data_IF_393309075056
#
_entry.id   IF_393309075056
#
_cell.length_a   1.000
_cell.length_b   1.000
_cell.length_c   1.000
_cell.angle_alpha   90.00
_cell.angle_beta   90.00
_cell.angle_gamma   90.00
#
_symmetry.space_group_name_H-M   'P 1'
#
loop_
_entity.id
_entity.type
_entity.pdbx_description
1 polymer ?
#
# COMPACT_ATOMS: atom_id res chain seq x y z
N UNK A 1 30.49 -25.74 0.17
CA UNK A 1 29.14 -25.16 -0.02
C UNK A 1 28.95 -23.95 -1.33
N UNK A 2 30.56 -23.19 -1.37
CA UNK A 2 30.51 -22.52 -2.46
C UNK A 2 30.95 -23.51 -3.91
N UNK A 3 31.54 -24.03 -4.02
CA UNK A 3 32.09 -25.06 -4.83
C UNK A 3 30.08 -26.01 -5.07
N UNK A 4 29.47 -26.21 -4.31
CA UNK A 4 28.18 -26.77 -4.47
C UNK A 4 27.36 -25.48 -5.07
N UNK A 5 27.44 -24.39 -4.66
CA UNK A 5 26.41 -23.57 -5.08
C UNK A 5 26.71 -23.17 -6.95
N UNK A 6 28.29 -23.34 -7.08
CA UNK A 6 28.73 -23.09 -8.57
C UNK A 6 28.27 -23.73 -9.49
N UNK A 7 28.00 -25.19 -9.20
CA UNK A 7 27.54 -26.42 -9.95
C UNK A 7 25.87 -26.13 -9.97
N UNK A 8 25.02 -25.56 -8.70
CA UNK A 8 23.98 -25.07 -9.29
C UNK A 8 23.64 -24.21 -10.18
N UNK A 9 24.53 -22.92 -10.00
CA UNK A 9 24.60 -21.64 -10.98
C UNK A 9 24.88 -22.51 -12.23
N UNK A 10 25.85 -23.04 -12.46
CA UNK A 10 26.37 -23.74 -13.80
C UNK A 10 25.60 -24.62 -14.27
N UNK A 11 24.53 -25.15 -13.72
CA UNK A 11 23.49 -26.08 -14.41
C UNK A 11 22.46 -24.67 -14.77
N UNK A 12 22.38 -23.59 -14.70
CA UNK A 12 21.47 -22.78 -15.02
C UNK A 12 19.88 -23.12 -14.42
N UNK A 13 20.11 -23.56 -13.30
CA UNK A 13 19.03 -24.33 -12.77
C UNK A 13 17.92 -22.87 -12.75
N UNK A 14 18.23 -21.70 -12.38
CA UNK A 14 17.24 -20.34 -12.23
C UNK A 14 16.87 -19.83 -13.72
N UNK A 15 17.46 -20.35 -15.20
CA UNK A 15 16.41 -20.23 -16.37
C UNK A 15 15.25 -20.58 -16.58
N UNK A 16 14.85 -19.43 -16.68
CA UNK A 16 13.07 -19.51 -17.71
C UNK A 16 12.75 -20.41 -17.99
N UNK A 17 13.51 -21.09 -18.79
CA UNK A 17 13.68 -22.74 -19.45
C UNK A 17 13.39 -23.77 -18.72
N UNK A 18 13.32 -23.97 -17.23
CA UNK A 18 13.65 -24.32 -16.33
C UNK A 18 12.81 -24.74 -15.87
N UNK A 19 12.09 -25.68 -15.51
CA UNK A 19 10.60 -25.90 -14.94
C UNK A 19 10.80 -25.31 -13.19
N UNK A 20 9.30 -25.42 -13.00
CA UNK A 20 9.08 -24.44 -11.97
C UNK A 20 10.05 -25.25 -10.23
N UNK A 21 9.91 -26.51 -10.42
CA UNK A 21 10.12 -27.20 -9.56
C UNK A 21 11.52 -27.51 -9.17
N UNK A 22 12.29 -26.98 -10.78
CA UNK A 22 14.02 -26.97 -10.97
C UNK A 22 14.33 -26.07 -10.07
N UNK A 23 13.57 -24.46 -10.39
CA UNK A 23 14.09 -23.29 -9.82
C UNK A 23 13.68 -22.82 -8.77
N UNK A 24 12.10 -23.52 -8.16
CA UNK A 24 11.84 -23.16 -6.59
C UNK A 24 13.16 -24.26 -5.86
N UNK A 25 13.21 -25.61 -6.21
CA UNK A 25 14.60 -26.78 -5.45
C UNK A 25 16.05 -25.22 -5.56
N UNK A 26 16.43 -25.21 -6.39
CA UNK A 26 17.38 -24.07 -6.35
C UNK A 26 17.29 -22.89 -5.43
N UNK A 27 16.22 -22.27 -5.24
CA UNK A 27 15.99 -20.82 -4.34
C UNK A 27 15.77 -21.54 -3.05
N UNK A 28 15.36 -22.89 -2.75
CA UNK A 28 15.42 -23.62 -1.66
C UNK A 28 16.60 -23.86 -0.92
N UNK A 29 17.36 -24.45 -1.33
CA UNK A 29 18.65 -24.43 -1.75
C UNK A 29 19.67 -23.10 -1.05
N UNK A 30 19.37 -21.74 -1.65
CA UNK A 30 20.35 -20.41 -1.87
C UNK A 30 19.80 -20.41 -0.40
N UNK A 31 18.49 -20.44 0.38
CA UNK A 31 17.62 -19.59 1.28
C UNK A 31 18.52 -20.67 2.77
N UNK A 32 18.12 -21.95 2.37
CA UNK A 32 19.03 -23.02 3.49
C UNK A 32 20.63 -22.75 3.68
N UNK A 33 21.61 -22.57 2.24
CA UNK A 33 22.69 -22.02 2.74
C UNK A 33 22.57 -20.47 3.28
N UNK A 34 21.54 -19.94 3.11
CA UNK A 34 21.92 -18.18 3.46
C UNK A 34 21.83 -18.54 5.08
N UNK A 35 20.38 -19.35 5.37
CA UNK A 35 20.37 -19.84 7.16
C UNK A 35 21.38 -20.44 7.31
N UNK A 36 21.79 -21.86 6.56
CA UNK A 36 23.26 -22.57 7.71
C UNK A 36 24.38 -21.73 7.99
N UNK A 37 24.55 -20.64 7.27
CA UNK A 37 25.81 -20.21 7.37
C UNK A 37 25.36 -18.98 7.89
N UNK A 38 25.41 -18.96 9.10
CA UNK A 38 25.66 -17.43 9.82
C UNK A 38 26.20 -16.11 8.90
N UNK A 39 25.20 -14.58 9.07
CA UNK A 39 25.43 -14.00 7.03
C UNK A 39 27.20 -13.48 7.58
N UNK A 40 28.22 -14.03 8.36
CA UNK A 40 29.46 -12.81 8.44
C UNK A 40 30.19 -13.92 8.13
N UNK A 41 29.70 -15.01 7.59
CA UNK A 41 30.41 -16.56 6.75
C UNK A 41 30.50 -16.49 5.40
N UNK A 42 28.90 -15.61 4.88
CA UNK A 42 28.60 -15.84 3.80
C UNK A 42 29.62 -15.39 2.79
N UNK A 43 30.50 -14.22 3.00
CA UNK A 43 31.20 -13.53 2.21
C UNK A 43 31.05 -13.07 0.51
N UNK A 44 31.92 -13.65 -0.06
CA UNK A 44 31.45 -13.10 -1.68
C UNK A 44 30.10 -14.38 -2.31
N UNK A 45 29.58 -15.30 -1.20
CA UNK A 45 28.36 -15.26 -1.61
C UNK A 45 27.19 -14.62 -1.92
N UNK A 46 27.19 -13.76 -0.70
CA UNK A 46 26.14 -12.91 -0.80
C UNK A 46 26.01 -11.98 -1.99
N UNK A 47 27.14 -11.41 -2.76
CA UNK A 47 27.07 -10.62 -4.06
C UNK A 47 26.23 -11.59 -5.14
N UNK A 48 26.74 -13.09 -4.91
CA UNK A 48 26.34 -13.64 -5.75
C UNK A 48 24.67 -14.57 -5.90
N UNK A 49 24.55 -14.47 -4.39
CA UNK A 49 23.19 -14.89 -4.46
C UNK A 49 22.51 -13.32 -4.06
N UNK A 50 22.59 -12.43 -4.00
CA UNK A 50 21.99 -11.10 -4.89
C UNK A 50 21.91 -10.79 -6.22
N UNK A 51 22.86 -11.36 -6.83
CA UNK A 51 22.96 -11.23 -8.23
C UNK A 51 22.20 -11.88 -8.84
N UNK A 52 21.97 -13.44 -8.22
CA UNK A 52 21.00 -14.13 -9.11
C UNK A 52 19.53 -13.78 -9.20
N UNK A 53 19.29 -13.60 -7.51
CA UNK A 53 17.69 -12.96 -6.66
C UNK A 53 17.75 -11.73 -7.91
N UNK A 54 18.85 -10.71 -8.07
CA UNK A 54 17.91 -9.25 -9.35
C UNK A 54 17.90 -10.01 -10.48
N UNK A 55 18.44 -10.61 -10.97
CA UNK A 55 18.65 -10.84 -12.35
C UNK A 55 17.54 -11.85 -12.73
N UNK A 56 17.21 -12.34 -11.86
CA UNK A 56 15.44 -13.24 -12.32
C UNK A 56 14.27 -12.87 -11.84
N UNK A 57 13.74 -13.21 -13.65
CA UNK A 57 12.38 -12.31 -13.74
C UNK A 57 11.32 -12.83 -14.14
N UNK A 58 10.42 -14.20 -13.45
CA UNK A 58 9.72 -15.23 -14.09
C UNK A 58 8.71 -15.44 -12.63
N UNK A 59 7.48 -14.55 -12.95
CA UNK A 59 6.44 -14.18 -12.21
C UNK A 59 5.90 -15.07 -10.88
N UNK A 60 6.22 -16.27 -11.28
CA UNK A 60 5.40 -17.62 -10.14
C UNK A 60 7.05 -17.44 -9.14
N UNK A 61 8.16 -17.01 -9.39
CA UNK A 61 9.04 -17.59 -8.14
C UNK A 61 9.07 -16.02 -7.31
N UNK A 62 8.06 -15.26 -7.50
CA UNK A 62 8.41 -13.77 -6.94
C UNK A 62 8.59 -14.14 -5.04
N UNK A 63 7.71 -15.32 -4.95
CA UNK A 63 7.45 -15.21 -3.44
C UNK A 63 8.48 -15.65 -2.58
N UNK A 64 9.49 -16.54 -3.40
CA UNK A 64 10.52 -17.12 -3.21
C UNK A 64 11.54 -16.47 -3.67
N UNK A 65 11.75 -15.89 -4.36
CA UNK A 65 12.65 -14.78 -4.57
C UNK A 65 12.94 -13.39 -3.39
N UNK A 66 11.31 -13.35 -2.95
CA UNK A 66 11.35 -12.30 -2.05
C UNK A 66 12.10 -12.74 -0.52
N UNK A 67 11.73 -14.16 -0.31
CA UNK A 67 12.27 -14.46 0.96
C UNK A 67 13.46 -14.68 0.74
N UNK A 68 14.28 -15.02 -0.72
CA UNK A 68 15.15 -15.14 -0.51
C UNK A 68 16.22 -13.93 -0.49
N UNK A 69 15.24 -12.59 -0.75
CA UNK A 69 16.55 -11.71 -0.22
C UNK A 69 16.19 -11.27 1.04
N UNK A 70 14.95 -11.13 1.74
CA UNK A 70 14.46 -10.91 3.10
C UNK A 70 15.36 -12.18 4.07
N UNK A 71 15.69 -13.22 3.64
CA UNK A 71 16.65 -13.89 4.45
C UNK A 71 18.14 -13.61 4.25
N UNK A 72 18.56 -12.73 3.18
CA UNK A 72 19.82 -12.84 2.78
C UNK A 72 20.26 -11.65 3.41
N UNK A 73 19.16 -10.24 3.40
CA UNK A 73 19.36 -8.84 3.97
C UNK A 73 19.20 -8.92 6.12
N UNK A 74 19.24 -10.14 6.38
CA UNK A 74 18.21 -10.54 7.66
C UNK A 74 17.37 -9.55 7.84
N UNK A 75 16.29 -9.57 7.01
CA UNK A 75 15.35 -8.75 7.10
C UNK A 75 15.13 -7.09 7.19
N UNK A 76 16.27 -6.92 6.32
CA UNK A 76 16.52 -5.70 6.00
C UNK A 76 17.77 -4.94 7.34
N UNK A 77 18.15 -5.80 7.86
CA UNK A 77 19.41 -5.80 8.93
C UNK A 77 20.49 -5.32 8.56
N UNK A 78 21.10 -6.19 7.71
CA UNK A 78 22.32 -6.27 6.75
C UNK A 78 21.91 -6.29 5.63
N UNK A 79 22.68 -4.77 4.54
CA UNK A 79 22.20 -5.19 3.08
C UNK A 79 23.55 -4.93 2.27
N UNK A 80 24.80 -4.56 3.38
CA UNK A 80 26.14 -5.18 2.59
C UNK A 80 26.31 -6.31 2.10
N UNK A 81 27.17 -5.81 0.89
CA UNK A 81 28.01 -4.80 -0.03
C UNK A 81 26.78 -4.56 -1.43
N UNK A 82 25.37 -4.46 -1.20
CA UNK A 82 24.69 -4.21 -2.11
C UNK A 82 23.62 -2.85 -2.04
N UNK A 83 23.82 -1.92 -1.01
CA UNK A 83 22.61 -1.41 0.11
C UNK A 83 22.12 -0.28 -1.65
N UNK A 84 22.95 0.44 -2.50
CA UNK A 84 22.48 1.27 -3.37
C UNK A 84 21.68 0.35 -4.73
N UNK A 85 22.31 -0.94 -4.30
CA UNK A 85 20.87 -1.50 -5.18
C UNK A 85 19.66 -2.28 -5.08
N UNK A 86 19.85 -2.46 -3.69
CA UNK A 86 18.50 -2.93 -2.86
C UNK A 86 17.49 -1.79 -2.81
N UNK A 87 17.73 -1.29 -3.25
CA UNK A 87 16.59 -0.06 -2.89
C UNK A 87 16.07 0.30 -3.97
N UNK A 88 16.93 0.30 -5.30
CA UNK A 88 16.43 0.20 -6.12
C UNK A 88 15.34 -0.87 -6.77
N UNK A 89 15.89 -2.07 -7.01
CA UNK A 89 15.19 -3.02 -7.04
C UNK A 89 14.07 -3.44 -6.35
N UNK A 90 13.83 -2.80 -4.74
CA UNK A 90 12.77 -2.62 -4.33
C UNK A 90 11.76 -1.99 -4.45
N UNK A 91 12.19 -1.00 -4.97
CA UNK A 91 11.29 0.41 -5.96
C UNK A 91 10.86 0.09 -7.38
N UNK A 92 11.45 -1.11 -8.00
CA UNK A 92 11.00 -1.24 -9.13
C UNK A 92 10.54 -2.82 -9.02
N UNK A 93 9.95 -3.35 -7.57
CA UNK A 93 9.45 -4.27 -7.32
C UNK A 93 7.67 -3.56 -6.76
N UNK A 94 7.56 -2.32 -6.10
CA UNK A 94 6.70 -1.89 -5.48
C UNK A 94 6.00 -1.41 -7.02
N UNK A 95 7.07 -0.73 -7.97
CA UNK A 95 6.02 -0.07 -9.15
C UNK A 95 5.42 -1.21 -9.68
N UNK A 96 5.85 -2.46 -10.18
CA UNK A 96 5.41 -3.93 -11.12
C UNK A 96 4.10 -4.31 -10.00
N UNK A 97 4.07 -4.36 -9.04
CA UNK A 97 2.72 -5.14 -8.01
C UNK A 97 2.01 -3.78 -7.81
N UNK A 98 2.01 -2.30 -8.42
CA UNK A 98 1.46 -1.56 -8.31
C UNK A 98 0.48 -1.03 -9.92
N UNK A 99 1.18 -2.07 -10.84
CA UNK A 99 0.89 -2.02 -12.61
C UNK A 99 0.11 -2.98 -12.01
N UNK A 100 0.26 -4.28 -11.63
CA UNK A 100 -0.98 -5.38 -11.69
C UNK A 100 -1.84 -4.80 -10.82
N UNK A 101 -2.00 -4.10 -9.91
CA UNK A 101 -3.66 -3.71 -9.10
C UNK A 101 -4.22 -3.04 -10.53
N UNK A 102 -3.72 -2.18 -11.64
CA UNK A 102 -4.59 -0.98 -12.53
C UNK A 102 -4.64 -2.26 -13.29
N UNK A 103 -4.38 -3.31 -13.70
CA UNK A 103 -4.76 -4.66 -14.91
C UNK A 103 -6.05 -5.20 -14.54
N UNK A 104 -6.20 -5.84 -13.27
CA UNK A 104 -7.12 -6.14 -12.49
C UNK A 104 -8.29 -5.63 -12.51
N UNK A 105 -8.30 -4.14 -12.28
CA UNK A 105 -9.43 -2.87 -12.44
C UNK A 105 -9.78 -3.14 -13.82
N UNK A 106 -9.04 -2.98 -15.14
CA UNK A 106 -9.34 -2.72 -16.31
C UNK A 106 -9.92 -4.31 -16.64
N UNK A 107 -9.86 -5.30 -16.17
CA UNK A 107 -10.31 -6.36 -16.12
C UNK A 107 -11.79 -6.84 -15.70
N UNK A 108 -11.92 -6.45 -14.30
CA UNK A 108 -12.99 -5.95 -13.50
C UNK A 108 -14.36 -5.30 -14.64
N UNK A 109 -13.65 -4.07 -15.06
CA UNK A 109 -14.63 -3.36 -15.58
C UNK A 109 -15.34 -3.94 -16.91
N UNK A 110 -14.26 -4.81 -17.77
CA UNK A 110 -14.51 -5.22 -19.12
C UNK A 110 -15.58 -6.47 -18.77
N UNK A 111 -15.53 -7.46 -17.11
CA UNK A 111 -16.65 -8.37 -16.92
C UNK A 111 -17.71 -8.11 -16.77
N UNK A 112 -17.83 -6.74 -15.67
CA UNK A 112 -19.37 -6.01 -15.83
C UNK A 112 -20.22 -5.86 -16.95
N UNK A 113 -18.99 -5.10 -17.82
CA UNK A 113 -19.66 -5.06 -19.23
C UNK A 113 -20.12 -5.82 -19.88
N UNK A 114 -19.93 -7.42 -19.87
CA UNK A 114 -20.06 -8.64 -20.84
C UNK A 114 -21.32 -8.76 -20.28
N UNK A 115 -21.20 -8.39 -18.75
CA UNK A 115 -22.66 -9.21 -17.78
C UNK A 115 -24.15 -8.30 -18.31
N UNK A 116 -23.82 -7.21 -18.97
CA UNK A 116 -25.01 -6.52 -18.71
C UNK A 116 -25.55 -6.61 -20.22
N UNK A 117 -25.28 -6.80 -20.99
CA UNK A 117 -25.63 -7.30 -22.92
C UNK A 117 -26.43 -8.43 -22.42
N UNK A 118 -27.97 -8.61 -23.07
CA UNK A 118 -28.84 -9.38 -22.77
C UNK A 118 -28.23 -10.87 -24.36
N UNK A 119 -28.88 -11.78 -24.27
CA UNK A 119 -28.29 -12.64 -25.56
C UNK A 119 -29.55 -12.53 -26.59
N UNK A 120 -29.07 -12.00 -27.48
CA UNK A 120 -30.11 -11.71 -28.51
C UNK A 120 -30.29 -12.82 -29.38
N UNK A 121 -31.76 -13.18 -28.98
CA UNK A 121 -32.05 -14.85 -29.55
C UNK A 121 -32.41 -14.44 -31.26
N UNK A 122 -31.70 -14.40 -32.07
CA UNK A 122 -32.25 -15.29 -33.61
C UNK A 122 -33.64 -15.88 -33.70
N UNK A 123 -34.71 -15.61 -33.61
CA UNK A 123 -35.69 -16.67 -34.37
C UNK A 123 -36.59 -15.60 -34.79
N UNK A 124 -37.00 -16.89 -36.68
CA UNK A 124 -37.17 -16.34 -37.22
C UNK A 124 -38.64 -16.04 -37.24
N UNK A 125 -39.87 -15.81 -37.08
CA UNK A 125 -41.42 -16.16 -38.04
C UNK A 125 -41.89 -17.31 -38.20
N UNK A 126 -43.06 -17.96 -37.27
CA UNK A 126 -43.83 -18.14 -38.16
C UNK A 126 -45.12 -17.76 -37.30
N UNK A 127 -46.39 -17.53 -38.23
CA UNK A 127 -47.88 -16.91 -37.97
C UNK A 127 -48.77 -18.06 -37.40
N UNK A 128 -49.80 -17.45 -36.24
CA UNK A 128 -51.29 -17.29 -36.70
C UNK A 128 -51.89 -17.28 -35.82
N UNK A 129 -53.17 -16.30 -35.74
CA UNK A 129 -54.63 -16.18 -35.24
C UNK A 129 -54.98 -16.51 -33.96
N UNK A 130 -55.84 -15.15 -33.56
CA UNK A 130 -56.97 -15.40 -32.79
C UNK A 130 -56.72 -15.63 -31.24
N UNK A 131 -57.96 -14.74 -30.79
CA UNK A 131 -58.77 -14.18 -30.22
C UNK A 131 -59.08 -13.31 -29.14
N UNK A 132 -59.74 -12.21 -29.04
CA UNK A 132 -60.73 -11.90 -27.95
C UNK A 132 -60.10 -11.51 -26.55
N UNK A 133 -59.94 -10.35 -26.13
CA UNK A 133 -61.23 -9.79 -24.93
C UNK A 133 -60.59 -9.58 -23.61
N UNK A 134 -60.90 -8.57 -22.82
CA UNK A 134 -61.32 -8.09 -21.90
C UNK A 134 -59.88 -7.95 -20.22
N UNK A 135 -60.07 -6.57 -19.69
CA UNK A 135 -60.47 -6.15 -18.90
C UNK A 135 -60.02 -6.98 -17.44
N UNK A 136 -59.55 -6.07 -16.28
CA UNK A 136 -59.43 -5.21 -15.14
C UNK A 136 -58.63 -5.32 -14.21
N UNK A 137 -58.10 -3.73 -13.99
CA UNK A 137 -58.20 -3.52 -12.90
C UNK A 137 -59.16 -3.30 -11.92
N UNK A 138 -59.00 -3.50 -10.39
CA UNK A 138 -57.68 -3.47 -9.43
C UNK A 138 -57.50 -4.01 -8.72
N UNK A 139 -56.37 -3.64 -7.52
CA UNK A 139 -56.74 -2.67 -6.05
C UNK A 139 -55.76 -2.86 -5.47
N UNK A 140 -55.16 -1.93 -4.16
CA UNK A 140 -54.17 -1.84 -3.10
C UNK A 140 -55.19 -1.75 -2.29
N UNK A 141 -54.72 -2.60 -1.23
CA UNK A 141 -54.88 -2.32 0.56
C UNK A 141 -53.25 -2.85 1.04
N UNK A 142 -52.60 -2.04 1.93
CA UNK A 142 -53.08 -1.12 3.11
C UNK A 142 -54.09 -1.96 4.39
N UNK A 143 -53.10 -2.40 5.72
CA UNK A 143 -52.18 -1.33 6.22
C UNK A 143 -52.13 -1.94 7.71
N UNK A 144 -50.94 -1.63 8.71
CA UNK A 144 -51.32 -1.59 10.03
C UNK A 144 -50.69 -3.07 10.85
N UNK A 145 -49.97 -2.74 11.93
CA UNK A 145 -49.26 -1.72 12.88
C UNK A 145 -49.11 -2.90 14.33
N UNK A 146 -47.91 -2.51 14.72
CA UNK A 146 -47.39 -2.43 16.21
C UNK A 146 -48.28 -3.48 17.35
N UNK A 147 -46.80 -4.01 18.03
CA UNK A 147 -47.18 -3.80 19.70
C UNK A 147 -46.38 -4.77 20.10
N UNK A 148 -44.98 -4.36 20.87
CA UNK A 148 -44.28 -4.05 22.05
C UNK A 148 -44.31 -5.03 22.91
N UNK A 149 -43.05 -5.21 23.61
CA UNK A 149 -43.21 -5.51 25.52
C UNK A 149 -41.87 -5.93 25.78
N UNK A 150 -41.76 -5.39 26.86
CA UNK A 150 -39.97 -6.12 27.39
C UNK A 150 -39.72 -7.07 28.27
N UNK A 151 -38.36 -7.87 28.69
CA UNK A 151 -38.46 -8.36 29.51
C UNK A 151 -36.43 -8.28 29.80
N UNK A 152 -36.12 -7.59 30.86
CA UNK A 152 -34.78 -7.47 31.42
C UNK A 152 -34.42 -8.95 32.33
N UNK A 153 -33.40 -9.41 32.31
CA UNK A 153 -32.60 -10.28 33.10
C UNK A 153 -31.28 -10.20 32.89
N UNK A 154 -30.14 -9.89 33.42
CA UNK A 154 -28.77 -9.82 33.85
C UNK A 154 -27.72 -10.50 33.23
N UNK A 155 -26.27 -9.98 33.63
CA UNK A 155 -25.16 -10.07 32.89
C UNK A 155 -24.51 -11.47 33.57
N UNK A 156 -23.87 -12.25 32.41
CA UNK A 156 -22.30 -12.17 32.53
C UNK A 156 -21.26 -12.58 31.51
N UNK A 157 -20.41 -11.72 31.09
CA UNK A 157 -18.82 -12.28 30.70
C UNK A 157 -18.92 -12.68 29.49
N UNK A 158 -17.99 -12.47 28.44
CA UNK A 158 -16.94 -13.12 27.54
C UNK A 158 -16.76 -14.24 26.58
N UNK A 159 -16.93 -13.61 25.63
CA UNK A 159 -16.28 -14.27 24.40
C UNK A 159 -16.45 -13.59 23.26
N UNK A 160 -16.24 -11.94 22.64
CA UNK A 160 -16.18 -12.03 21.30
C UNK A 160 -14.69 -11.71 20.81
N UNK A 161 -14.19 -12.69 20.51
CA UNK A 161 -13.15 -12.96 19.62
C UNK A 161 -13.50 -12.69 17.95
N UNK A 162 -12.87 -11.32 18.21
CA UNK A 162 -12.63 -10.67 17.02
C UNK A 162 -11.78 -11.78 15.79
N UNK A 163 -13.04 -12.65 15.14
CA UNK A 163 -12.00 -12.97 13.98
C UNK A 163 -11.32 -11.83 13.53
N UNK A 164 -9.93 -11.61 13.57
CA UNK A 164 -9.11 -11.39 12.64
C UNK A 164 -9.22 -12.31 11.34
N UNK A 165 -9.37 -12.29 9.96
CA UNK A 165 -9.24 -13.21 9.03
C UNK A 165 -7.79 -12.74 8.89
N UNK A 166 -7.12 -13.44 9.22
CA UNK A 166 -5.75 -13.73 8.65
C UNK A 166 -5.56 -13.87 7.28
N UNK A 167 -5.84 -13.04 6.40
CA UNK A 167 -5.42 -13.01 4.91
C UNK A 167 -4.48 -13.06 4.88
N UNK A 168 -3.06 -13.89 4.09
CA UNK A 168 -2.01 -13.88 3.71
C UNK A 168 -1.56 -12.52 3.26
N UNK A 169 -0.33 -11.77 3.36
CA UNK A 169 0.23 -10.33 3.12
C UNK A 169 -0.12 -10.40 1.46
N UNK A 170 -0.64 -9.61 0.67
CA UNK A 170 0.09 -9.46 -0.31
C UNK A 170 1.17 -8.83 -0.91
N UNK A 171 1.33 -9.18 -2.28
CA UNK A 171 2.43 -8.82 -2.41
C UNK A 171 3.46 -7.13 -2.46
N UNK A 172 2.28 -6.43 -2.75
CA UNK A 172 2.44 -5.15 -2.04
C UNK A 172 3.13 -4.78 -0.63
N UNK A 173 2.63 -5.33 0.24
CA UNK A 173 2.93 -5.73 1.68
C UNK A 173 4.29 -5.98 1.81
N UNK A 174 4.29 -7.67 0.88
CA UNK A 174 5.40 -8.01 1.28
C UNK A 174 6.72 -7.19 1.04
N UNK A 175 6.29 -6.05 0.27
CA UNK A 175 7.75 -5.30 -0.41
C UNK A 175 7.81 -4.31 0.55
N UNK A 176 7.11 -4.13 0.50
CA UNK A 176 6.65 -2.61 1.61
C UNK A 176 7.00 -3.29 3.07
N UNK A 177 6.93 -3.76 3.51
CA UNK A 177 7.30 -4.21 4.97
C UNK A 177 8.79 -4.83 5.19
N UNK A 178 9.65 -5.12 3.61
CA UNK A 178 11.08 -5.47 3.42
C UNK A 178 11.40 -3.66 3.69
N UNK A 179 10.83 -3.31 2.68
CA UNK A 179 10.99 -1.38 2.98
C UNK A 179 11.46 -0.88 4.14
N UNK A 180 10.64 -1.02 5.02
CA UNK A 180 9.89 -0.59 5.91
C UNK A 180 11.13 -1.21 7.14
N UNK A 181 11.60 -1.92 7.07
CA UNK A 181 13.13 -2.89 8.10
C UNK A 181 14.29 -2.07 7.22
N UNK A 182 14.42 -2.43 5.90
CA UNK A 182 15.57 -1.72 5.15
C UNK A 182 15.63 0.04 5.28
N UNK A 183 14.94 0.63 5.45
CA UNK A 183 14.46 1.94 5.95
C UNK A 183 14.75 2.22 7.05
N UNK A 184 14.50 1.35 8.32
CA UNK A 184 14.31 1.78 9.58
C UNK A 184 15.90 1.54 10.10
N UNK A 185 16.25 0.39 9.56
CA UNK A 185 17.48 0.29 9.89
C UNK A 185 19.18 0.81 9.36
N UNK A 186 18.52 0.96 8.21
CA UNK A 186 20.23 1.75 7.38
C UNK A 186 19.60 3.02 6.62
N UNK A 187 18.44 4.05 7.05
CA UNK A 187 18.31 4.65 6.52
C UNK A 187 19.53 6.21 6.12
N UNK A 188 20.58 6.23 6.78
CA UNK A 188 21.81 7.34 6.71
C UNK A 188 22.64 6.80 5.81
N UNK A 189 22.46 5.53 5.11
CA UNK A 189 23.22 4.61 3.87
C UNK A 189 22.69 5.10 2.21
N UNK A 190 21.53 5.84 2.44
CA UNK A 190 20.48 5.68 1.57
C UNK A 190 21.20 7.54 0.52
N UNK A 191 21.05 7.90 -0.55
CA UNK A 191 21.17 9.21 -0.28
C UNK A 191 19.46 9.73 -0.86
N UNK A 192 19.51 11.01 -0.38
CA UNK A 192 17.89 11.91 -0.65
C UNK A 192 17.31 11.23 -2.35
N UNK A 193 18.11 11.72 -3.14
CA UNK A 193 16.90 10.90 -4.38
C UNK A 193 16.66 9.62 -4.66
N UNK A 194 17.29 8.73 -3.78
CA UNK A 194 16.91 7.22 -3.30
C UNK A 194 15.31 7.29 -2.90
N UNK A 195 15.85 7.92 -1.61
CA UNK A 195 14.67 8.12 -0.86
C UNK A 195 13.33 8.88 -1.25
N UNK A 196 13.61 9.68 -1.70
CA UNK A 196 12.50 10.88 -2.63
C UNK A 196 11.94 9.98 -3.72
N UNK A 197 12.63 9.11 -4.17
CA UNK A 197 12.02 8.09 -5.53
C UNK A 197 10.96 7.22 -4.56
N UNK A 198 11.92 6.46 -3.47
CA UNK A 198 10.87 5.41 -2.75
C UNK A 198 9.30 5.99 -2.35
N UNK A 199 9.60 7.60 -1.68
CA UNK A 199 8.54 8.28 -1.47
C UNK A 199 7.20 8.59 -2.21
N UNK A 200 7.93 8.63 -3.63
CA UNK A 200 7.21 8.89 -4.54
C UNK A 200 6.42 7.17 -5.19
N UNK A 201 7.47 6.55 -5.11
CA UNK A 201 6.44 5.46 -5.41
C UNK A 201 5.68 4.47 -4.68
N UNK A 202 5.39 5.14 -3.45
CA UNK A 202 5.13 4.73 -2.35
C UNK A 202 3.60 5.19 -2.22
N UNK A 203 3.56 6.49 -2.68
CA UNK A 203 2.55 7.68 -2.99
C UNK A 203 1.87 7.17 -4.37
N UNK A 204 2.43 6.56 -5.10
CA UNK A 204 1.58 6.47 -6.45
C UNK A 204 1.25 4.99 -5.97
N UNK A 205 1.36 4.01 -5.12
CA UNK A 205 1.04 2.71 -4.48
C UNK A 205 -0.16 3.59 -3.31
N UNK A 206 -0.01 3.84 -2.69
CA UNK A 206 -1.36 4.56 -1.98
C UNK A 206 -2.51 5.04 -2.62
N UNK A 207 -2.31 6.03 -3.61
CA UNK A 207 -3.41 6.33 -4.32
C UNK A 207 -3.99 5.22 -4.97
N UNK A 208 -3.20 4.60 -5.64
CA UNK A 208 -3.89 3.20 -6.33
C UNK A 208 -4.54 1.94 -5.86
N UNK A 209 -3.97 1.87 -4.50
CA UNK A 209 -4.54 0.76 -3.90
C UNK A 209 -6.00 0.90 -3.42
N UNK A 210 -6.94 -0.18 -3.28
CA UNK A 210 -8.04 -0.32 -2.40
C UNK A 210 -8.31 -1.06 -1.40
N UNK A 211 -7.13 -1.63 -1.08
CA UNK A 211 -7.32 -2.64 -0.03
C UNK A 211 -6.61 -1.67 1.02
N UNK A 212 -7.65 -1.60 2.56
CA UNK A 212 -7.16 -0.79 3.55
C UNK A 212 -5.83 -1.31 3.90
N UNK A 213 -5.48 -2.59 4.24
CA UNK A 213 -4.42 -3.22 4.70
C UNK A 213 -3.06 -2.46 3.72
N UNK A 214 -3.03 -2.72 2.63
CA UNK A 214 -1.93 -2.38 1.68
C UNK A 214 -2.01 -0.28 1.81
N UNK A 215 -2.85 0.10 1.99
CA UNK A 215 -2.90 1.61 2.63
C UNK A 215 -1.90 1.82 3.86
N UNK A 216 -2.79 1.31 5.08
CA UNK A 216 -1.87 0.80 6.39
C UNK A 216 -0.67 0.49 5.88
N UNK A 217 0.08 -0.44 5.30
CA UNK A 217 1.36 -1.12 4.98
C UNK A 217 1.92 0.24 4.62
N UNK A 218 1.70 0.96 3.16
CA UNK A 218 2.47 2.22 2.63
C UNK A 218 2.25 3.66 3.86
N UNK A 219 1.14 3.53 4.33
CA UNK A 219 1.62 4.69 5.88
C UNK A 219 2.49 4.15 7.03
N UNK A 220 2.73 2.87 7.26
CA UNK A 220 3.61 2.70 7.88
C UNK A 220 5.17 2.92 7.67
N UNK A 221 5.22 2.58 6.07
CA UNK A 221 6.35 3.22 5.45
C UNK A 221 7.04 4.32 5.76
N UNK A 222 5.52 5.38 5.50
CA UNK A 222 6.10 6.88 5.56
C UNK A 222 5.80 7.33 7.11
N UNK A 223 5.94 6.84 8.18
CA UNK A 223 5.87 6.83 9.64
C UNK A 223 7.18 6.42 10.04
N UNK A 224 7.92 5.30 9.19
CA UNK A 224 9.51 4.99 9.43
C UNK A 224 9.95 5.94 9.05
N UNK A 225 9.83 6.22 7.74
CA UNK A 225 10.79 7.69 7.22
C UNK A 225 11.03 8.84 7.98
N UNK A 226 9.96 9.45 8.42
CA UNK A 226 10.08 10.58 9.22
C UNK A 226 10.31 10.36 10.59
N UNK A 227 10.55 9.16 11.13
CA UNK A 227 10.82 9.14 12.54
C UNK A 227 11.90 8.53 12.45
N UNK A 228 12.54 7.78 12.03
CA UNK A 228 14.33 7.62 11.48
C UNK A 228 14.80 7.99 10.57
N UNK A 229 14.34 9.02 10.33
CA UNK A 229 15.01 10.20 8.93
C UNK A 229 14.50 11.06 8.59
N UNK A 230 14.26 11.38 7.46
CA UNK A 230 13.57 12.48 7.24
C UNK A 230 12.85 12.83 5.79
N UNK A 231 12.01 14.02 5.62
CA UNK A 231 11.41 13.67 4.11
C UNK A 231 11.98 14.80 3.78
N UNK A 232 12.74 14.39 2.33
CA UNK A 232 12.71 15.00 1.09
C UNK A 232 12.16 16.18 1.04
N UNK A 233 12.76 17.68 0.32
CA UNK A 233 12.06 18.72 -0.14
C UNK A 233 11.44 18.53 -1.25
N UNK A 234 11.95 18.06 -2.22
CA UNK A 234 11.74 17.00 -3.56
C UNK A 234 10.07 16.06 -3.55
N UNK A 235 10.31 16.00 -2.72
CA UNK A 235 8.80 14.66 -2.18
C UNK A 235 7.90 15.11 -1.73
N UNK A 236 8.55 16.21 -1.01
CA UNK A 236 6.83 16.30 0.50
C UNK A 236 6.05 16.90 -0.01
N UNK A 237 6.23 17.46 -0.86
CA UNK A 237 4.65 17.78 -1.55
C UNK A 237 3.55 16.83 -1.89
N UNK A 238 4.27 15.98 -2.56
CA UNK A 238 3.63 14.59 -2.81
C UNK A 238 2.95 13.64 -1.67
N UNK A 239 3.97 13.98 -0.63
CA UNK A 239 3.77 13.21 0.87
C UNK A 239 2.66 13.67 1.38
N UNK A 240 2.54 15.04 1.67
CA UNK A 240 1.56 16.26 2.11
C UNK A 240 0.45 16.24 1.57
N UNK A 241 0.32 16.10 0.36
CA UNK A 241 -1.26 15.78 -0.47
C UNK A 241 -1.53 14.81 -0.17
N UNK A 242 -1.01 13.50 -0.18
CA UNK A 242 -1.34 11.93 -0.17
C UNK A 242 -1.78 12.14 1.46
N UNK A 243 -1.52 12.51 2.59
CA UNK A 243 -1.73 12.30 3.94
C UNK A 243 -2.99 13.32 3.93
N UNK A 244 -3.15 14.23 3.15
CA UNK A 244 -4.12 14.96 3.25
C UNK A 244 -5.57 14.24 2.59
N UNK A 245 -4.81 13.45 1.38
CA UNK A 245 -6.21 12.97 0.91
C UNK A 245 -6.88 11.66 1.71
N UNK A 246 -6.03 10.94 2.49
CA UNK A 246 -6.18 9.82 3.70
C UNK A 246 -6.53 10.14 4.67
N UNK A 247 -6.61 11.17 5.02
CA UNK A 247 -7.14 11.99 6.01
C UNK A 247 -8.73 11.58 6.45
N UNK A 248 -9.45 11.78 4.72
CA UNK A 248 -10.68 12.02 4.56
C UNK A 248 -11.10 10.40 5.00
N UNK A 249 -10.43 9.26 5.10
CA UNK A 249 -10.94 7.93 5.33
C UNK A 249 -11.39 7.76 6.53
N UNK A 250 -12.42 7.31 7.26
CA UNK A 250 -12.41 6.95 8.31
C UNK A 250 -11.59 5.31 8.63
N UNK A 251 -12.04 5.45 10.52
CA UNK A 251 -10.68 4.70 11.09
C UNK A 251 -9.14 4.65 10.98
N UNK A 252 -8.61 3.74 11.08
CA UNK A 252 -7.03 3.34 11.52
C UNK A 252 -6.39 4.15 10.50
N UNK A 253 -6.60 4.52 8.90
CA UNK A 253 -6.21 4.96 8.40
C UNK A 253 -5.92 6.54 8.84
N UNK A 254 -7.27 7.24 9.23
CA UNK A 254 -6.84 8.81 9.30
C UNK A 254 -6.27 9.12 10.88
N UNK A 255 -6.52 8.38 11.75
CA UNK A 255 -5.56 8.11 12.68
C UNK A 255 -3.87 8.10 12.44
N UNK A 256 -3.67 7.37 11.88
CA UNK A 256 -2.10 6.97 11.16
C UNK A 256 -1.91 8.39 10.37
N UNK A 257 -2.32 8.87 9.75
CA UNK A 257 -1.84 9.94 8.95
C UNK A 257 -1.97 10.86 9.76
N UNK A 258 -2.76 11.10 10.55
CA UNK A 258 -2.79 12.04 11.58
C UNK A 258 -1.60 12.54 12.46
N UNK A 259 -0.61 11.11 12.81
CA UNK A 259 0.30 10.39 13.63
C UNK A 259 1.59 11.23 12.64
N UNK A 260 1.51 10.51 11.68
CA UNK A 260 2.75 11.03 10.80
C UNK A 260 2.70 12.56 10.20
N UNK A 261 1.85 13.53 9.92
CA UNK A 261 1.44 14.70 9.98
C UNK A 261 2.33 15.59 11.19
N UNK A 262 1.71 14.63 12.26
CA UNK A 262 1.94 15.15 13.40
C UNK A 262 3.69 15.40 13.52
N UNK A 263 4.26 14.47 13.18
CA UNK A 263 5.75 13.96 12.98
C UNK A 263 6.81 14.76 12.58
N UNK A 264 5.74 14.94 11.39
CA UNK A 264 6.49 15.81 10.12
C UNK A 264 6.32 17.44 11.00
N UNK A 265 5.06 17.89 11.63
CA UNK A 265 5.22 18.87 11.78
C UNK A 265 5.94 19.08 13.32
N UNK A 266 6.76 18.21 13.51
CA UNK A 266 7.63 18.83 14.76
C UNK A 266 9.06 18.57 14.21
N UNK A 267 8.98 18.13 12.72
CA UNK A 267 10.46 17.81 12.07
C UNK A 267 11.08 19.29 11.45
N UNK A 268 12.16 19.09 10.95
CA UNK A 268 12.84 20.50 10.42
C UNK A 268 11.75 20.98 9.22
N UNK A 269 11.13 19.72 8.35
CA UNK A 269 10.38 20.70 7.39
C UNK A 269 9.01 20.91 7.80
N UNK A 270 8.47 21.35 9.08
CA UNK A 270 7.76 21.71 9.87
C UNK A 270 6.94 23.08 8.67
N UNK A 271 7.76 23.95 8.92
CA UNK A 271 7.48 25.36 7.87
C UNK A 271 7.18 25.05 6.41
N UNK A 272 8.02 24.31 5.59
CA UNK A 272 7.80 23.83 4.22
C UNK A 272 6.42 22.54 3.72
N UNK A 273 5.96 22.47 5.13
CA UNK A 273 4.61 21.39 5.30
C UNK A 273 3.75 22.43 5.58
N UNK A 274 4.02 23.28 6.47
CA UNK A 274 2.82 24.61 6.62
C UNK A 274 2.50 25.25 5.37
N UNK A 275 3.66 25.41 4.85
CA UNK A 275 3.15 26.78 3.32
C UNK A 275 2.60 25.89 2.35
N UNK A 276 3.00 24.46 2.00
CA UNK A 276 2.45 23.25 1.32
C UNK A 276 0.99 23.16 1.71
N UNK A 277 0.70 23.16 2.70
CA UNK A 277 -1.12 22.61 3.33
C UNK A 277 -1.55 24.32 3.27
N UNK A 278 -1.01 25.67 2.90
CA UNK A 278 -1.38 27.10 2.75
C UNK A 278 -1.47 27.09 0.85
N UNK A 279 -0.26 26.68 0.39
CA UNK A 279 -0.28 26.72 -0.78
C UNK A 279 -1.51 25.88 -1.70
N UNK A 280 -1.87 24.96 -0.98
CA UNK A 280 -3.23 23.71 -1.53
C UNK A 280 -4.18 24.88 -1.27
N UNK A 281 -5.03 25.51 -0.37
CA UNK A 281 -5.79 26.22 0.05
C UNK A 281 -5.87 27.87 -1.08
N UNK A 282 -4.84 28.14 -1.49
CA UNK A 282 -4.32 29.40 -1.60
C UNK A 282 -4.75 28.90 -3.71
N UNK A 283 -4.33 27.65 -3.90
CA UNK A 283 -4.89 27.81 -5.15
C UNK A 283 -6.27 27.41 -5.87
N UNK A 284 -6.58 28.92 -6.37
CA UNK A 284 -7.27 28.42 -7.50
C UNK A 284 -7.94 27.98 -8.17
N UNK A 285 -6.64 27.07 -8.32
CA UNK A 285 -6.71 26.38 -9.64
C UNK A 285 -7.29 25.14 -9.39
N UNK A 286 -8.37 24.46 -10.47
CA UNK A 286 -9.26 23.47 -10.35
C UNK A 286 -9.15 21.67 -10.42
N UNK A 287 -7.68 21.82 -10.40
CA UNK A 287 -6.70 20.25 -10.45
C UNK A 287 -6.56 20.29 -8.66
N UNK A 288 -6.69 20.61 -8.02
CA UNK A 288 -6.87 20.95 -6.63
C UNK A 288 -8.03 19.80 -6.06
N UNK A 289 -7.23 18.38 -6.00
CA UNK A 289 -8.68 17.81 -5.14
C UNK A 289 -9.29 17.92 -4.15
N UNK A 290 -10.48 18.09 -3.71
CA UNK A 290 -11.51 18.37 -2.70
C UNK A 290 -10.97 17.73 -1.53
N UNK A 291 -10.19 16.43 -1.17
CA UNK A 291 -10.08 15.71 -0.54
C UNK A 291 -8.63 16.55 -0.07
N UNK A 292 -7.83 16.55 -0.82
CA UNK A 292 -6.83 17.36 -0.65
C UNK A 292 -6.59 18.80 0.21
N UNK A 293 -8.17 20.00 -0.16
CA UNK A 293 -8.15 21.00 0.69
C UNK A 293 -8.73 20.79 1.61
N UNK A 294 -9.69 19.66 2.04
CA UNK A 294 -10.00 19.11 3.03
C UNK A 294 -9.17 19.16 4.09
N UNK A 295 -8.30 18.02 3.89
CA UNK A 295 -7.52 17.35 4.36
C UNK A 295 -6.52 18.56 4.89
N UNK A 296 -5.82 19.21 4.09
CA UNK A 296 -4.92 20.58 4.07
C UNK A 296 -5.80 21.63 5.39
N UNK A 297 -7.25 21.77 5.68
CA UNK A 297 -7.72 22.18 6.34
C UNK A 297 -7.88 21.52 8.21
N UNK A 298 -8.03 20.27 7.93
CA UNK A 298 -8.10 19.51 8.93
C UNK A 298 -6.60 19.43 9.43
N UNK A 299 -5.91 19.36 9.14
CA UNK A 299 -4.24 19.33 9.75
C UNK A 299 -4.11 20.34 10.12
N UNK A 300 -4.08 21.73 9.44
CA UNK A 300 -3.81 23.15 10.02
C UNK A 300 -4.77 22.99 11.04
N UNK A 301 -6.06 22.97 11.49
CA UNK A 301 -6.89 23.06 12.69
C UNK A 301 -6.91 22.33 13.49
N UNK A 302 -6.41 20.52 13.16
CA UNK A 302 -5.67 20.05 14.23
C UNK A 302 -4.08 20.10 14.83
N UNK A 303 -3.22 20.69 14.01
CA UNK A 303 -1.82 21.05 14.88
C UNK A 303 -1.92 22.28 15.53
N UNK A 304 -3.26 23.34 15.20
CA UNK A 304 -3.20 24.59 16.02
C UNK A 304 -4.54 24.39 17.64
N UNK A 305 -5.38 23.71 16.96
CA UNK A 305 -6.63 24.00 17.97
C UNK A 305 -6.92 22.27 18.14
N UNK A 306 -6.44 20.83 18.04
CA UNK A 306 -6.26 20.32 18.30
C UNK A 306 -6.35 19.66 19.70
N UNK A 307 -6.78 17.96 19.79
CA UNK A 307 -6.60 17.38 21.64
C UNK A 307 -4.77 17.35 21.60
N UNK A 308 -4.33 17.32 20.27
CA UNK A 308 -3.01 16.71 20.37
C UNK A 308 -1.70 18.30 19.29
N UNK A 309 -2.07 19.16 19.94
CA UNK A 309 -2.01 20.73 19.35
C UNK A 309 0.63 20.21 19.20
N UNK A 310 0.60 20.64 18.24
CA UNK A 310 1.84 21.19 17.95
C UNK A 310 2.25 22.32 18.50
N UNK A 311 2.91 22.01 19.84
CA UNK A 311 3.85 23.26 20.74
C UNK A 311 4.71 24.47 19.51
N UNK A 312 5.14 23.77 18.98
CA UNK A 312 5.85 24.62 18.39
C UNK A 312 5.38 25.46 16.99
N UNK A 313 4.14 25.68 16.93
CA UNK A 313 3.61 26.25 16.48
C UNK A 313 2.37 27.23 16.86
N UNK A 314 2.61 27.45 18.18
CA UNK A 314 1.87 28.38 19.14
C UNK A 314 2.26 29.77 18.77
N UNK A 315 3.27 30.28 17.73
CA UNK A 315 3.48 31.53 17.07
C UNK A 315 2.75 32.16 15.74
N UNK A 316 2.20 30.54 15.25
CA UNK A 316 1.46 31.12 14.16
C UNK A 316 0.65 30.78 13.84
N UNK A 317 -0.33 31.45 15.37
CA UNK A 317 -1.98 31.79 15.12
C UNK A 317 -1.95 33.33 14.33
N UNK A 318 -0.91 34.38 14.76
CA UNK A 318 -1.60 35.17 13.67
C UNK A 318 -1.65 35.36 12.40
N UNK A 319 -0.49 34.60 11.72
CA UNK A 319 -0.52 34.69 10.20
C UNK A 319 -1.36 33.44 9.53
N UNK A 320 -2.19 32.61 10.45
CA UNK A 320 -3.21 31.36 9.68
C UNK A 320 -4.57 32.33 9.74
N UNK A 321 -4.33 33.84 10.79
CA UNK A 321 -6.11 34.33 10.85
C UNK A 321 -5.63 36.06 9.90
N UNK A 322 -4.66 36.54 9.85
CA UNK A 322 -4.64 37.70 9.36
C UNK A 322 -4.48 37.59 8.38
N UNK A 323 -4.76 36.68 7.64
CA UNK A 323 -4.77 37.31 5.64
C UNK A 323 -5.97 36.73 5.37
N UNK A 324 -7.52 37.30 6.12
CA UNK A 324 -8.55 37.75 6.06
C UNK A 324 -8.82 39.45 5.95
#
# INVERSE_FOLDING_TARGET
MTEVWVCVRDLDLLSPDMPFDARNVAFQFMIACIKGQHSDNLGFLRVIFYDCIKSHNVKEDFEIRLLALKELCKDGRDISPFEKNLVKLLSEWVNETVQQLDVQLTSDHQKEHAKSVPPSSSSSTTSSQQDESNTSFPTLTSSNRSSTSATITEASDSDTTIQQKNSEPTRLQSVVNLLINVIKFNFAQFEEPDISRLIEDISIACKKSKDVSDIECCLRFWDVVVRFGYVPSSSLKSYVDVLCDKLNQEGSISQTSWHIMRNLLKSHCAYSAIKILFSNLESVEPLTSSRVLRGSVLFLAWAIWGPEEVDSLSHTYSTVLSDT
#
